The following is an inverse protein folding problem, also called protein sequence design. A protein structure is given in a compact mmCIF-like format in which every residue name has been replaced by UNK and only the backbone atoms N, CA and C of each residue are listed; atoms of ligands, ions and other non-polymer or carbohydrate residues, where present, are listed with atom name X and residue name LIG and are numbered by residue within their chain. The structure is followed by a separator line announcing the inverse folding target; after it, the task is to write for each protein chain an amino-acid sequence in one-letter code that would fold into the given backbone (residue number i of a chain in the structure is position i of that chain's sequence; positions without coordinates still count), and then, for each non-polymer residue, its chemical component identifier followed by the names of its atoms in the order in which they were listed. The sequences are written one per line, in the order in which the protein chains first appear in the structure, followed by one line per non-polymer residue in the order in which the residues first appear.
data_IF_343921675593
#
_entry.id   IF_343921675593
#
_cell.length_a   1.000
_cell.length_b   1.000
_cell.length_c   1.000
_cell.angle_alpha   90.00
_cell.angle_beta   90.00
_cell.angle_gamma   90.00
#
_symmetry.space_group_name_H-M   'P 1'
#
loop_
_entity.id
_entity.type
_entity.pdbx_description
1 polymer ?
#
# COMPACT_ATOMS: atom_id res chain seq x y z
N UNK A 1 -12.08 -7.63 10.52
CA UNK A 1 -10.70 -7.46 9.82
C UNK A 1 -9.71 -8.34 9.73
N UNK A 2 -8.37 -7.86 8.87
CA UNK A 2 -7.42 -8.76 8.94
C UNK A 2 -6.59 -8.81 10.23
N UNK A 3 -6.62 -7.42 10.94
CA UNK A 3 -5.79 -7.11 11.87
C UNK A 3 -6.30 -7.48 13.61
N UNK A 4 -7.82 -7.66 13.23
CA UNK A 4 -8.33 -8.75 14.39
C UNK A 4 -8.11 -10.10 14.31
N UNK A 5 -8.01 -10.73 13.25
CA UNK A 5 -7.79 -11.94 13.10
C UNK A 5 -6.39 -12.29 13.74
N UNK A 6 -5.47 -11.26 13.32
CA UNK A 6 -3.96 -11.40 13.24
C UNK A 6 -3.74 -11.19 14.72
N UNK A 7 -4.44 -10.19 15.56
CA UNK A 7 -4.81 -10.11 17.34
C UNK A 7 -4.86 -11.01 17.96
N UNK A 8 -6.02 -12.18 17.84
CA UNK A 8 -5.94 -13.07 17.89
C UNK A 8 -5.58 -14.34 17.82
N UNK A 9 -4.11 -13.90 17.21
CA UNK A 9 -3.20 -15.10 17.07
C UNK A 9 -2.07 -14.56 17.46
N UNK A 10 -1.81 -13.54 18.46
CA UNK A 10 -1.13 -12.41 19.64
C UNK A 10 0.03 -12.25 18.31
N UNK A 11 -0.74 -11.47 17.51
CA UNK A 11 0.26 -10.19 16.85
C UNK A 11 0.21 -8.76 17.02
N UNK A 12 1.65 -8.28 17.66
CA UNK A 12 1.77 -6.96 17.94
C UNK A 12 1.12 -6.15 16.77
N UNK A 13 0.11 -5.36 16.30
CA UNK A 13 -0.27 -4.63 15.50
C UNK A 13 -0.06 -3.01 15.46
N UNK A 14 0.92 -2.60 14.46
CA UNK A 14 0.89 -1.21 14.34
C UNK A 14 0.69 -1.02 12.92
N UNK A 15 -0.27 0.22 12.90
CA UNK A 15 -0.18 0.74 11.40
C UNK A 15 0.14 2.31 11.66
N UNK A 16 1.25 3.30 10.34
CA UNK A 16 1.79 4.29 10.48
C UNK A 16 1.50 4.53 9.01
N UNK A 17 0.30 6.18 9.48
CA UNK A 17 -0.65 6.60 8.08
C UNK A 17 -0.60 8.15 7.95
N UNK A 18 -0.76 8.20 7.19
CA UNK A 18 -0.92 9.94 6.82
C UNK A 18 -2.55 10.28 7.10
N UNK A 19 -3.51 9.44 6.86
CA UNK A 19 -4.91 9.68 7.18
C UNK A 19 -5.57 8.89 8.37
N UNK A 20 -6.60 9.45 8.78
CA UNK A 20 -7.64 8.44 9.82
C UNK A 20 -8.65 7.89 8.73
N UNK A 21 -8.76 8.38 7.30
CA UNK A 21 -9.81 7.61 6.00
C UNK A 21 -9.09 6.59 5.97
N UNK A 22 -7.74 6.72 5.68
CA UNK A 22 -6.79 5.30 4.88
C UNK A 22 -7.14 4.04 4.72
N UNK A 23 -7.07 3.56 6.05
CA UNK A 23 -7.65 2.30 6.91
C UNK A 23 -8.36 2.32 7.84
N UNK A 24 -9.26 1.46 8.65
CA UNK A 24 -9.81 1.37 9.45
C UNK A 24 -9.00 1.64 11.35
N UNK A 25 -9.01 1.54 11.91
CA UNK A 25 -8.36 2.11 13.13
C UNK A 25 -8.47 0.54 14.02
N UNK A 26 -9.82 -0.08 13.77
CA UNK A 26 -10.03 -1.34 14.33
C UNK A 26 -8.90 -2.66 14.21
N UNK A 27 -8.85 -3.09 15.59
CA UNK A 27 -7.76 -4.25 15.20
C UNK A 27 -6.27 -3.66 15.33
N UNK A 28 -5.57 -2.46 15.28
CA UNK A 28 -4.31 -2.13 15.91
C UNK A 28 -4.26 -1.86 17.05
N UNK A 29 -3.32 -2.63 17.81
CA UNK A 29 -2.76 -1.57 19.04
C UNK A 29 -2.16 -0.87 18.65
N UNK A 30 -1.34 -0.18 18.20
CA UNK A 30 -0.50 1.35 17.44
C UNK A 30 -1.28 1.93 16.50
N UNK A 31 -1.26 2.93 16.04
CA UNK A 31 -2.46 3.67 15.10
C UNK A 31 -1.67 5.20 15.45
N UNK A 32 -0.72 5.45 14.51
CA UNK A 32 -0.09 6.82 14.28
C UNK A 32 -0.11 7.10 13.13
N UNK A 33 -0.43 8.78 13.15
CA UNK A 33 -0.80 9.84 12.16
C UNK A 33 0.50 10.43 11.80
N UNK A 34 1.38 10.33 10.46
CA UNK A 34 2.38 11.14 10.30
C UNK A 34 1.94 12.65 9.73
N UNK A 35 2.77 13.06 10.20
CA UNK A 35 2.92 14.45 9.07
C UNK A 35 3.46 14.56 7.73
N UNK A 36 2.61 15.06 6.80
CA UNK A 36 2.87 15.89 5.62
C UNK A 36 4.24 15.42 5.20
N UNK A 37 4.99 16.17 5.67
CA UNK A 37 6.46 16.78 5.40
C UNK A 37 7.45 16.18 6.22
N UNK A 38 7.07 15.12 6.70
CA UNK A 38 8.03 14.30 7.83
C UNK A 38 8.56 13.31 6.22
N UNK A 39 9.82 13.04 6.35
CA UNK A 39 10.96 11.83 6.28
C UNK A 39 10.53 10.44 6.35
N UNK A 40 9.73 10.07 5.62
CA UNK A 40 9.03 8.57 5.83
C UNK A 40 10.02 7.26 5.91
N UNK A 41 11.07 7.72 5.02
CA UNK A 41 12.61 6.46 5.02
C UNK A 41 12.85 6.90 6.36
N UNK A 42 13.08 8.05 6.64
CA UNK A 42 13.85 7.90 8.64
C UNK A 42 12.61 7.18 9.37
N UNK A 43 11.61 7.87 9.31
CA UNK A 43 10.43 7.59 10.01
C UNK A 43 9.99 5.66 10.01
N UNK A 44 9.86 5.43 8.78
CA UNK A 44 9.53 3.72 8.65
C UNK A 44 10.69 3.12 8.59
N UNK A 45 12.00 3.56 8.55
CA UNK A 45 13.30 2.85 9.38
C UNK A 45 13.27 2.68 10.75
N UNK A 46 12.98 4.00 11.45
CA UNK A 46 13.11 3.46 12.70
C UNK A 46 11.42 2.53 13.22
N UNK A 47 10.86 2.29 12.86
CA UNK A 47 9.47 1.36 13.13
C UNK A 47 10.30 0.19 12.47
N UNK A 48 10.96 0.04 11.63
CA UNK A 48 11.54 -1.65 11.58
C UNK A 48 12.76 -1.87 12.47
N UNK A 49 13.24 -0.98 13.05
CA UNK A 49 14.41 -1.30 13.92
C UNK A 49 13.47 -1.76 15.33
N UNK A 50 12.83 -0.84 15.92
CA UNK A 50 11.65 -1.26 17.12
C UNK A 50 11.47 -2.86 16.56
N UNK A 51 10.57 -3.12 15.14
CA UNK A 51 10.06 -4.29 15.22
C UNK A 51 10.74 -5.39 15.14
N UNK A 52 12.16 -5.26 14.43
CA UNK A 52 13.04 -5.95 14.66
C UNK A 52 13.38 -6.66 15.41
N UNK A 53 13.57 -5.87 16.72
CA UNK A 53 13.34 -6.14 18.65
C UNK A 53 12.10 -6.74 18.81
N UNK A 54 10.91 -6.58 18.39
CA UNK A 54 9.70 -7.20 18.92
C UNK A 54 9.39 -8.48 18.17
N UNK A 55 9.90 -8.77 17.16
CA UNK A 55 10.02 -10.07 16.31
C UNK A 55 10.85 -11.20 16.74
N UNK A 56 11.63 -10.64 18.13
CA UNK A 56 12.12 -11.48 18.72
C UNK A 56 11.83 -12.45 19.72
N UNK A 57 10.03 -12.28 20.07
CA UNK A 57 9.70 -12.50 21.00
C UNK A 57 8.11 -12.63 20.61
N UNK A 58 7.74 -11.99 19.74
CA UNK A 58 6.33 -11.90 19.25
C UNK A 58 6.21 -11.93 17.86
N UNK A 59 5.48 -12.27 16.87
CA UNK A 59 4.88 -11.73 15.57
C UNK A 59 4.10 -10.36 15.99
N UNK A 60 4.31 -10.23 14.29
CA UNK A 60 3.77 -8.39 14.20
C UNK A 60 3.02 -8.27 13.02
N UNK A 61 2.81 -7.40 12.80
CA UNK A 61 2.15 -6.82 11.20
C UNK A 61 2.60 -5.44 11.58
N UNK A 62 3.24 -4.92 10.68
CA UNK A 62 3.14 -3.40 10.41
C UNK A 62 2.64 -3.11 9.21
N UNK A 63 1.99 -1.91 8.75
CA UNK A 63 1.28 -1.25 8.16
C UNK A 63 2.28 -0.16 7.66
N UNK A 64 2.69 0.07 6.75
CA UNK A 64 3.46 1.78 6.32
C UNK A 64 2.90 2.02 5.32
N UNK A 65 2.19 3.29 5.41
CA UNK A 65 1.65 4.00 4.08
C UNK A 65 2.43 4.79 3.88
N UNK A 66 2.18 4.85 2.51
CA UNK A 66 3.83 6.18 1.71
C UNK A 66 2.21 7.03 0.65
N UNK A 67 2.23 7.99 1.18
CA UNK A 67 1.31 8.92 0.18
C UNK A 67 2.04 10.12 -0.40
N UNK A 68 3.62 9.90 -0.42
CA UNK A 68 4.13 11.20 -1.07
C UNK A 68 3.59 10.87 -3.08
N UNK A 69 3.11 9.85 -3.65
CA UNK A 69 2.67 9.66 -4.44
C UNK A 69 1.18 10.64 -4.85
N UNK A 70 0.12 10.41 -3.69
CA UNK A 70 -0.73 11.10 -3.61
C UNK A 70 -0.45 12.78 -3.52
N UNK A 71 -0.28 12.71 -2.48
CA UNK A 71 0.24 14.40 -2.35
C UNK A 71 1.22 15.31 -3.13
N UNK A 72 1.76 14.28 -4.09
CA UNK A 72 2.73 14.66 -5.01
C UNK A 72 1.53 15.12 -6.27
N UNK A 73 0.61 14.73 -6.72
CA UNK A 73 -0.53 14.58 -7.48
C UNK A 73 -0.75 16.22 -7.40
N UNK A 74 -1.83 16.13 -6.26
CA UNK A 74 -2.31 16.97 -5.33
C UNK A 74 -1.44 18.68 -5.87
N UNK A 75 -0.07 18.24 -5.62
CA UNK A 75 0.83 19.39 -5.58
C UNK A 75 0.99 19.84 -7.02
N UNK A 76 1.57 18.79 -7.59
CA UNK A 76 2.18 18.89 -8.72
C UNK A 76 1.32 18.81 -10.41
N UNK A 77 0.23 18.20 -10.15
CA UNK A 77 -0.42 17.73 -11.05
C UNK A 77 -2.15 18.77 -11.09
N UNK A 78 -3.06 18.72 -10.03
CA UNK A 78 -4.11 19.13 -9.91
C UNK A 78 -3.84 20.28 -9.56
N UNK A 79 -3.27 21.01 -8.95
CA UNK A 79 -3.43 22.37 -8.42
C UNK A 79 -2.77 23.11 -9.73
N UNK A 80 -2.35 22.74 -10.73
CA UNK A 80 -1.82 23.05 -11.82
C UNK A 80 -3.00 23.77 -12.66
N UNK A 81 -4.17 23.11 -12.70
CA UNK A 81 -5.22 23.40 -13.36
C UNK A 81 -6.51 23.58 -12.53
N UNK A 82 -7.47 24.75 -13.00
CA UNK A 82 -8.72 25.08 -12.80
C UNK A 82 -9.73 23.96 -12.65
N UNK A 83 -10.36 23.56 -11.63
CA UNK A 83 -11.35 22.61 -12.00
C UNK A 83 -12.25 22.15 -12.74
N UNK A 84 -13.04 22.94 -13.04
CA UNK A 84 -13.51 23.21 -14.59
C UNK A 84 -12.56 23.64 -15.65
N UNK A 85 -11.65 23.43 -15.89
CA UNK A 85 -10.36 23.79 -17.12
C UNK A 85 -10.74 22.24 -17.85
N UNK A 86 -10.92 22.64 -19.30
CA UNK A 86 -10.35 21.37 -19.89
C UNK A 86 -8.98 21.25 -20.72
N UNK A 87 -8.07 21.92 -20.42
CA UNK A 87 -6.51 21.74 -20.09
C UNK A 87 -6.25 20.97 -19.28
N UNK A 88 -6.32 20.39 -18.29
CA UNK A 88 -5.68 18.89 -17.88
C UNK A 88 -5.81 18.17 -18.76
N UNK A 89 -7.05 17.72 -19.99
CA UNK A 89 -7.15 16.47 -20.57
C UNK A 89 -6.50 17.09 -22.01
N UNK A 90 -6.30 18.31 -22.42
CA UNK A 90 -5.33 18.71 -23.38
C UNK A 90 -3.71 18.13 -23.15
N UNK A 91 -3.37 18.35 -21.75
CA UNK A 91 -1.90 18.12 -21.24
C UNK A 91 -1.61 16.73 -20.55
N UNK A 92 -2.31 16.23 -21.40
CA UNK A 92 -2.30 14.27 -20.93
C UNK A 92 -0.74 13.55 -20.80
N UNK A 93 -0.33 14.04 -22.06
CA UNK A 93 1.68 13.65 -21.88
C UNK A 93 2.43 14.07 -20.93
N UNK A 94 1.76 15.48 -20.28
CA UNK A 94 2.57 15.95 -19.25
C UNK A 94 2.28 15.72 -17.61
N UNK A 95 1.11 15.82 -17.72
CA UNK A 95 0.54 15.18 -16.42
C UNK A 95 1.07 13.39 -16.33
N UNK A 96 0.97 12.97 -17.56
CA UNK A 96 1.84 11.23 -17.39
C UNK A 96 3.03 11.74 -17.01
N UNK A 97 3.92 12.44 -17.89
CA UNK A 97 5.36 12.45 -17.25
C UNK A 97 5.51 13.08 -16.08
N UNK A 98 4.77 14.20 -15.84
CA UNK A 98 4.62 14.39 -14.12
C UNK A 98 4.56 12.84 -12.58
N UNK A 99 3.29 12.48 -13.38
CA UNK A 99 3.14 11.36 -12.45
C UNK A 99 4.54 10.05 -12.30
N UNK A 100 4.85 10.04 -13.21
CA UNK A 100 6.25 9.01 -14.00
C UNK A 100 7.33 9.80 -12.97
N UNK A 101 7.55 11.23 -12.75
CA UNK A 101 8.32 11.60 -11.75
C UNK A 101 8.02 11.30 -10.08
N UNK A 102 6.92 10.82 -9.90
CA UNK A 102 6.38 11.28 -8.80
C UNK A 102 7.11 9.48 -8.53
N UNK A 103 6.86 8.65 -9.34
CA UNK A 103 7.48 7.49 -9.00
C UNK A 103 8.58 7.25 -8.64
N UNK A 104 8.99 7.33 -9.37
CA UNK A 104 10.80 7.61 -9.09
C UNK A 104 11.38 7.67 -7.69
N UNK A 105 10.66 9.01 -7.20
CA UNK A 105 11.26 9.16 -5.51
C UNK A 105 10.39 7.76 -4.86
N UNK A 106 9.55 7.14 -5.07
CA UNK A 106 8.84 5.98 -4.73
C UNK A 106 9.81 5.06 -4.56
N UNK A 107 10.38 5.55 -5.89
CA UNK A 107 11.36 4.08 -5.69
C UNK A 107 12.24 3.90 -4.78
N UNK A 108 13.19 5.30 -5.26
CA UNK A 108 14.00 5.07 -3.91
C UNK A 108 13.51 5.24 -2.69
N UNK A 109 12.67 5.07 -2.01
CA UNK A 109 11.54 5.28 -1.03
C UNK A 109 12.23 3.37 -1.01
N UNK A 110 11.30 2.84 -1.79
CA UNK A 110 11.15 1.66 -1.71
C UNK A 110 12.47 1.33 -1.45
N UNK A 111 13.64 1.10 -2.22
CA UNK A 111 14.40 0.31 -2.38
C UNK A 111 15.30 0.71 -0.84
N UNK A 112 15.45 2.03 -0.23
CA UNK A 112 15.82 2.20 1.70
C UNK A 112 15.38 1.15 2.07
N UNK A 113 13.77 1.38 2.02
CA UNK A 113 13.00 0.21 2.95
C UNK A 113 13.21 -1.14 2.73
N UNK A 114 13.33 -1.34 1.73
CA UNK A 114 13.66 -3.04 1.36
C UNK A 114 15.29 -3.17 1.78
N UNK A 115 16.17 -2.67 1.87
CA UNK A 115 17.69 -2.92 2.46
C UNK A 115 17.51 -2.46 3.64
N UNK A 116 16.49 -1.53 4.75
CA UNK A 116 16.40 -2.13 5.67
C UNK A 116 15.80 -3.18 6.59
N UNK A 117 15.12 -3.88 5.50
CA UNK A 117 14.16 -4.64 6.30
C UNK A 117 15.48 -5.87 5.99
N UNK A 118 16.23 -6.06 4.82
CA UNK A 118 17.30 -6.92 4.47
C UNK A 118 18.29 -6.81 5.90
N UNK A 119 18.92 -5.90 5.95
CA UNK A 119 20.10 -5.61 7.34
C UNK A 119 18.97 -6.25 8.87
N UNK A 120 18.00 -6.18 8.81
CA UNK A 120 17.47 -6.26 10.12
C UNK A 120 17.31 -7.74 9.88
N UNK A 121 17.66 -8.22 8.94
CA UNK A 121 17.26 -10.12 8.85
C UNK A 121 15.49 -10.35 8.94
N UNK A 122 14.73 -9.05 8.21
CA UNK A 122 13.01 -9.51 8.62
C UNK A 122 12.68 -10.09 7.54
N UNK A 123 13.33 -10.75 6.31
CA UNK A 123 12.54 -11.09 5.52
C UNK A 123 12.55 -13.03 5.46
N UNK A 124 13.64 -13.22 6.41
CA UNK A 124 13.79 -14.76 6.70
C UNK A 124 12.49 -15.47 7.33
N UNK A 125 11.30 -14.60 7.77
CA UNK A 125 10.11 -14.86 8.78
C UNK A 125 9.28 -13.76 8.55
N UNK A 126 9.38 -13.13 7.34
CA UNK A 126 8.18 -12.43 7.13
C UNK A 126 7.67 -12.69 5.69
N UNK A 127 6.10 -12.83 5.43
CA UNK A 127 5.63 -12.20 4.37
C UNK A 127 5.65 -10.75 4.50
N UNK A 128 6.10 -10.32 3.34
CA UNK A 128 6.41 -8.86 2.67
C UNK A 128 5.20 -8.45 1.65
N UNK A 129 4.68 -7.97 1.82
CA UNK A 129 3.50 -7.20 1.04
C UNK A 129 3.48 -5.96 0.86
N UNK A 130 3.80 -5.11 -1.06
CA UNK A 130 3.52 -4.46 -1.86
C UNK A 130 2.42 -3.76 -2.79
N UNK A 131 1.73 -3.29 -1.96
CA UNK A 131 0.71 -3.10 -3.25
C UNK A 131 0.15 -1.67 -3.33
N UNK A 132 -0.39 -0.89 -4.44
CA UNK A 132 -1.14 -0.01 -4.35
C UNK A 132 -2.78 0.25 -4.10
N UNK A 133 -3.41 1.19 -3.43
CA UNK A 133 -5.10 0.64 -3.43
C UNK A 133 -5.87 1.16 -4.72
N UNK A 134 -5.19 2.10 -5.68
CA UNK A 134 -6.28 2.28 -6.71
C UNK A 134 -4.83 2.41 -7.77
N UNK A 135 -5.66 3.17 -8.91
CA UNK A 135 -4.29 3.49 -10.01
C UNK A 135 -4.74 5.28 -10.12
N UNK A 136 -4.56 5.81 -11.28
CA UNK A 136 -4.75 7.60 -11.30
C UNK A 136 -5.03 7.24 -13.04
N UNK A 137 -5.91 8.40 -13.48
CA UNK A 137 -6.11 9.12 -14.33
C UNK A 137 -4.93 10.13 -14.67
N UNK A 138 -4.53 10.36 -15.88
CA UNK A 138 -3.79 11.92 -16.20
C UNK A 138 -4.20 12.41 -17.07
N UNK A 139 -5.46 11.91 -17.65
CA UNK A 139 -6.74 12.89 -18.55
C UNK A 139 -7.07 11.99 -19.57
N UNK A 140 -6.52 10.60 -19.68
CA UNK A 140 -6.92 9.50 -20.99
C UNK A 140 -8.55 9.76 -21.26
N UNK A 141 -9.40 10.54 -20.21
CA UNK A 141 -11.02 10.73 -20.60
C UNK A 141 -11.27 11.89 -20.28
N UNK A 142 -12.19 12.87 -20.93
CA UNK A 142 -12.72 14.05 -20.18
C UNK A 142 -13.47 13.85 -19.09
N UNK A 143 -13.52 14.56 -18.10
CA UNK A 143 -14.39 14.38 -17.57
C UNK A 143 -13.67 13.74 -16.11
N UNK A 144 -13.03 12.62 -16.44
CA UNK A 144 -11.92 12.30 -15.53
C UNK A 144 -10.85 12.56 -15.27
N UNK A 145 -10.60 12.95 -13.76
CA UNK A 145 -9.10 13.62 -12.89
C UNK A 145 -8.41 13.10 -12.11
N UNK A 146 -7.44 12.61 -12.18
CA UNK A 146 -6.16 12.27 -11.32
C UNK A 146 -7.05 11.08 -10.30
N UNK A 147 -7.40 10.72 -9.30
CA UNK A 147 -8.21 9.60 -8.23
C UNK A 147 -9.44 8.48 -9.00
N UNK A 148 -10.03 9.67 -9.60
CA UNK A 148 -11.17 9.37 -10.32
C UNK A 148 -12.48 9.26 -9.86
N UNK A 149 -13.86 9.39 -10.78
CA UNK A 149 -15.21 8.95 -10.08
C UNK A 149 -15.65 8.27 -10.69
N UNK A 150 -15.04 7.31 -11.69
CA UNK A 150 -15.50 6.45 -12.52
C UNK A 150 -15.10 5.21 -12.70
N UNK A 151 -15.55 4.20 -13.02
CA UNK A 151 -14.87 3.12 -13.16
C UNK A 151 -13.93 2.60 -14.16
N UNK A 152 -13.13 3.24 -14.58
CA UNK A 152 -11.91 3.16 -15.65
C UNK A 152 -10.89 2.44 -15.17
N UNK A 153 -10.65 1.59 -16.35
CA UNK A 153 -9.10 0.47 -16.09
C UNK A 153 -7.85 1.30 -15.19
N UNK A 154 -7.79 2.84 -15.93
CA UNK A 154 -6.45 2.88 -15.00
C UNK A 154 -6.96 3.70 -14.31
N UNK A 155 -8.11 3.83 -13.34
CA UNK A 155 -8.24 4.47 -11.87
C UNK A 155 -8.36 3.04 -10.94
N UNK A 156 -8.82 1.81 -11.71
CA UNK A 156 -9.05 0.49 -11.04
C UNK A 156 -7.86 -0.43 -10.95
N UNK A 157 -7.19 -0.48 -12.12
CA UNK A 157 -5.76 -1.38 -11.89
C UNK A 157 -5.09 -0.98 -11.00
N UNK A 158 -4.60 -2.11 -10.27
CA UNK A 158 -3.42 -1.93 -8.71
C UNK A 158 -2.51 -3.24 -9.21
N UNK A 159 -1.87 -2.76 -8.31
CA UNK A 159 -0.41 -4.09 -8.26
C UNK A 159 -0.50 -4.10 -7.04
N UNK A 160 0.06 -5.39 -6.53
CA UNK A 160 0.40 -6.25 -5.30
C UNK A 160 1.57 -7.21 -5.70
N UNK A 161 2.70 -7.06 -4.82
CA UNK A 161 3.44 -8.23 -4.79
C UNK A 161 3.84 -8.95 -3.01
N UNK A 162 3.34 -9.93 -3.45
CA UNK A 162 3.84 -10.86 -2.04
C UNK A 162 5.11 -11.57 -2.00
N UNK A 163 6.06 -11.66 -1.38
CA UNK A 163 7.42 -12.13 -0.99
C UNK A 163 6.93 -12.97 0.32
N UNK A 164 7.62 -13.99 0.15
CA UNK A 164 8.04 -15.23 1.26
C UNK A 164 8.95 -15.95 0.90
N UNK A 165 9.89 -16.19 1.85
CA UNK A 165 11.18 -17.10 0.83
C UNK A 165 10.69 -18.27 0.82
N UNK A 166 9.43 -18.97 1.20
CA UNK A 166 8.82 -19.75 0.53
C UNK A 166 8.06 -19.89 -0.72
N UNK A 167 7.64 -18.53 -1.26
CA UNK A 167 6.95 -18.44 -2.23
C UNK A 167 7.30 -18.78 -3.79
N UNK A 168 7.06 -19.50 -4.53
CA UNK A 168 7.82 -19.37 -5.92
C UNK A 168 7.37 -18.72 -6.75
N UNK A 169 8.75 -17.89 -7.42
CA UNK A 169 8.18 -16.29 -8.23
C UNK A 169 7.29 -16.85 -9.11
N UNK A 170 6.79 -16.26 -9.50
CA UNK A 170 4.93 -16.52 -10.59
C UNK A 170 4.22 -15.23 -10.66
N UNK A 171 3.48 -15.01 -11.48
CA UNK A 171 2.97 -14.02 -11.95
C UNK A 171 1.61 -14.86 -12.40
N UNK A 172 0.51 -13.61 -11.75
CA UNK A 172 -0.70 -14.72 -11.53
C UNK A 172 -1.33 -13.62 -12.19
N UNK A 173 -1.88 -14.47 -13.64
CA UNK A 173 -2.80 -13.69 -15.09
C UNK A 173 -4.18 -13.74 -14.09
N UNK A 174 -4.79 -14.22 -13.86
CA UNK A 174 -5.75 -14.46 -13.39
C UNK A 174 -6.40 -13.31 -12.92
N UNK A 175 -7.46 -12.63 -13.23
CA UNK A 175 -8.29 -11.13 -12.36
C UNK A 175 -8.70 -11.66 -10.68
N UNK A 176 -7.73 -10.47 -10.23
CA UNK A 176 -7.98 -10.77 -8.93
C UNK A 176 -8.69 -9.25 -8.05
N UNK A 177 -9.06 -9.14 -7.29
CA UNK A 177 -9.56 -8.06 -6.48
C UNK A 177 -9.06 -7.75 -4.96
N UNK A 178 -9.12 -6.60 -5.01
CA UNK A 178 -8.02 -6.17 -3.33
C UNK A 178 -9.04 -6.98 -2.12
N UNK A 179 -10.67 -7.27 -2.14
CA UNK A 179 -11.17 -8.18 -1.50
C UNK A 179 -10.28 -9.58 -1.46
N UNK A 180 -9.54 -10.14 -2.00
CA UNK A 180 -8.92 -11.29 -1.91
C UNK A 180 -7.63 -11.32 -0.98
N UNK A 181 -6.97 -10.12 -0.99
CA UNK A 181 -5.94 -10.23 -0.49
C UNK A 181 -5.66 -10.17 1.22
N UNK A 182 -7.20 -10.48 2.00
CA UNK A 182 -7.37 -10.76 3.18
C UNK A 182 -7.52 -12.35 3.52
N UNK A 183 -8.13 -12.82 2.55
CA UNK A 183 -8.26 -14.60 2.83
C UNK A 183 -6.88 -15.12 2.13
N UNK A 184 -5.93 -14.63 1.15
CA UNK A 184 -4.63 -14.77 0.90
C UNK A 184 -3.88 -14.72 1.85
N UNK A 185 -3.38 -13.49 2.66
CA UNK A 185 -2.89 -13.63 3.54
C UNK A 185 -2.87 -14.43 4.83
N UNK A 186 -4.35 -14.83 5.11
CA UNK A 186 -4.85 -16.01 6.10
C UNK A 186 -4.42 -16.85 5.95
N UNK A 187 -4.53 -17.33 4.72
CA UNK A 187 -3.74 -18.87 4.21
C UNK A 187 -2.52 -19.13 4.59
N UNK A 188 -1.50 -17.89 3.42
CA UNK A 188 -0.16 -17.90 3.74
C UNK A 188 0.10 -18.27 5.10
N UNK A 189 -0.55 -17.19 5.71
CA UNK A 189 -0.33 -17.57 7.34
C UNK A 189 -0.46 -18.52 8.39
N UNK A 190 -1.35 -19.80 7.59
CA UNK A 190 -2.02 -20.66 7.67
C UNK A 190 -2.98 -20.63 8.96
N UNK A 191 -3.77 -18.98 9.09
CA UNK A 191 -4.64 -18.42 9.96
C UNK A 191 -6.30 -19.38 9.80
N UNK A 192 -7.02 -19.81 10.11
CA UNK A 192 -8.37 -20.13 9.77
C UNK A 192 -9.49 -18.97 9.83
N UNK A 193 -9.97 -19.05 8.78
CA UNK A 193 -10.94 -17.90 9.20
C UNK A 193 -12.65 -18.91 9.84
N UNK A 194 -12.39 -17.49 10.99
CA UNK A 194 -13.54 -17.85 11.96
C UNK A 194 -15.22 -17.85 11.33
N UNK A 195 -15.74 -17.52 9.92
CA UNK A 195 -16.76 -17.57 9.51
C UNK A 195 -17.16 -18.35 8.51
N UNK A 196 -18.30 -18.90 8.18
CA UNK A 196 -18.69 -19.52 7.21
C UNK A 196 -18.55 -18.73 5.64
N UNK A 197 -17.82 -18.21 5.50
CA UNK A 197 -17.71 -17.56 4.22
C UNK A 197 -17.43 -19.00 3.56
N UNK A 198 -18.23 -19.33 2.12
CA UNK A 198 -18.05 -20.26 0.94
C UNK A 198 -16.78 -19.92 0.70
N UNK A 199 -15.25 -20.24 0.53
CA UNK A 199 -14.37 -19.66 -0.15
C UNK A 199 -15.16 -19.88 -1.48
N UNK A 200 -15.22 -18.63 -2.43
CA UNK A 200 -15.41 -18.72 -4.04
C UNK A 200 -14.08 -19.75 -4.59
N UNK A 201 -14.39 -20.98 -4.79
CA UNK A 201 -13.55 -22.06 -5.82
C UNK A 201 -13.05 -20.96 -6.74
N UNK A 202 -12.35 -20.95 -6.80
CA UNK A 202 -11.14 -20.36 -7.97
C UNK A 202 -10.64 -20.89 -8.52
#
# INVERSE_FOLDING_TARGET
TLTEYLKDENYCTHADIHSKIVIPKQGFDNFDIYDQNENLTLRHSKLLEKFSTISKSHNFFLYLHYDKIHSGITESILKKYNNFSKEYFKNEDQNKENYQKLFHSSELYLEQILTKIEELNLLKNSLLIVLSDHGMSVGEKFGERAYGAFCYDYTLKTFCYFYDVELNNQEISNQVRTVDFMPTILELLKIKLKTNFKSLEI
#
